data_IF_014063299049
#
_entry.id   IF_014063299049
#
_cell.length_a   1.000
_cell.length_b   1.000
_cell.length_c   1.000
_cell.angle_alpha   90.00
_cell.angle_beta   90.00
_cell.angle_gamma   90.00
#
_symmetry.space_group_name_H-M   'P 1'
#
loop_
_entity.id
_entity.type
_entity.pdbx_description
1 polymer ?
#
# COMPACT_ATOMS: atom_id res chain seq x y z
N UNK A 1 -4.62 8.08 80.26
CA UNK A 1 -4.06 7.03 79.15
C UNK A 1 -4.47 7.68 77.33
N UNK A 2 -3.54 8.32 77.16
CA UNK A 2 -2.69 8.26 76.01
C UNK A 2 -3.23 7.80 74.73
N UNK A 3 -2.94 8.94 74.27
CA UNK A 3 -2.57 8.29 72.41
C UNK A 3 -3.66 7.43 71.52
N UNK A 4 -3.53 8.15 70.34
CA UNK A 4 -3.98 7.23 68.84
C UNK A 4 -4.74 8.42 67.81
N UNK A 5 -4.19 9.23 67.23
CA UNK A 5 -4.07 9.55 66.24
C UNK A 5 -3.60 9.01 65.06
N UNK A 6 -4.33 8.37 64.04
CA UNK A 6 -3.62 8.34 62.79
C UNK A 6 -4.71 8.73 61.52
N UNK A 7 -4.34 9.54 61.05
CA UNK A 7 -5.25 9.84 59.62
C UNK A 7 -4.41 8.57 58.64
N UNK A 8 -5.22 8.44 57.77
CA UNK A 8 -5.18 7.61 56.54
C UNK A 8 -6.09 7.51 55.10
N UNK A 9 -5.88 8.73 54.85
CA UNK A 9 -6.56 8.80 53.38
C UNK A 9 -6.21 7.99 52.27
N UNK A 10 -7.08 6.55 51.68
CA UNK A 10 -6.57 6.23 50.54
C UNK A 10 -7.89 6.18 49.91
N UNK A 11 -7.57 7.61 48.69
CA UNK A 11 -8.38 7.60 47.66
C UNK A 11 -7.92 6.87 46.51
N UNK A 12 -8.79 5.85 46.30
CA UNK A 12 -8.46 5.65 44.42
C UNK A 12 -9.25 6.15 43.73
N UNK A 13 -8.85 6.84 42.94
CA UNK A 13 -9.53 7.98 41.51
C UNK A 13 -10.19 6.65 41.14
N UNK A 14 -11.20 7.33 40.57
CA UNK A 14 -12.35 6.34 39.27
C UNK A 14 -11.42 6.57 38.03
N UNK A 15 -10.65 6.02 37.27
CA UNK A 15 -9.84 5.84 36.39
C UNK A 15 -10.94 5.33 35.10
N UNK A 16 -11.71 6.56 34.66
CA UNK A 16 -11.79 6.92 33.15
C UNK A 16 -10.51 6.73 32.24
N UNK A 17 -10.79 5.85 31.14
CA UNK A 17 -10.14 6.84 30.13
C UNK A 17 -9.08 5.68 29.70
N UNK A 18 -8.93 4.65 28.46
CA UNK A 18 -8.40 3.65 27.72
C UNK A 18 -9.01 2.94 27.12
N UNK A 19 -10.19 2.89 26.22
CA UNK A 19 -10.74 2.26 24.98
C UNK A 19 -9.20 2.59 24.02
N UNK A 20 -8.30 1.72 24.13
CA UNK A 20 -7.57 1.68 22.89
C UNK A 20 -8.04 1.59 21.72
N UNK A 21 -9.22 2.20 20.92
CA UNK A 21 -9.73 3.05 19.96
C UNK A 21 -8.26 3.24 19.16
N UNK A 22 -7.70 2.16 18.86
CA UNK A 22 -7.14 1.94 17.60
C UNK A 22 -7.95 2.76 16.32
N UNK A 23 -7.58 4.35 16.33
CA UNK A 23 -7.82 4.93 15.48
C UNK A 23 -7.64 4.24 14.24
N UNK A 24 -8.11 3.22 13.88
CA UNK A 24 -8.26 2.51 12.24
C UNK A 24 -8.12 3.82 11.40
N UNK A 25 -7.32 4.92 11.07
CA UNK A 25 -7.28 6.19 9.90
C UNK A 25 -7.79 5.44 8.43
N UNK A 26 -8.73 6.00 7.84
CA UNK A 26 -9.57 5.23 6.99
C UNK A 26 -8.38 4.64 5.81
N UNK A 27 -8.31 3.87 5.73
CA UNK A 27 -7.02 3.14 4.70
C UNK A 27 -6.91 3.61 3.96
N UNK A 28 -7.92 4.28 3.17
CA UNK A 28 -8.69 5.00 1.54
C UNK A 28 -7.20 5.76 1.35
N UNK A 29 -6.88 6.92 2.13
CA UNK A 29 -6.09 8.13 1.38
C UNK A 29 -4.56 7.22 1.84
N UNK A 30 -4.18 6.30 2.73
CA UNK A 30 -3.03 6.42 3.40
C UNK A 30 -2.59 4.96 2.79
N UNK A 31 -2.76 4.68 1.77
CA UNK A 31 -2.58 3.36 0.71
C UNK A 31 -1.41 4.35 -0.12
N UNK A 32 -1.91 5.14 -1.21
CA UNK A 32 -1.71 6.05 -1.75
C UNK A 32 -0.24 6.70 -1.31
N UNK A 33 -0.26 7.56 -0.37
CA UNK A 33 0.94 7.88 0.28
C UNK A 33 1.96 6.72 0.49
N UNK A 34 1.95 5.67 0.85
CA UNK A 34 2.83 4.47 1.26
C UNK A 34 3.23 3.70 0.62
N UNK A 35 2.54 4.50 -1.13
CA UNK A 35 3.23 3.94 -2.51
C UNK A 35 4.27 4.35 -3.39
N UNK A 36 4.36 5.80 -2.68
CA UNK A 36 5.17 6.92 -3.30
C UNK A 36 6.45 6.46 -3.25
N UNK A 37 7.33 6.74 -4.35
CA UNK A 37 8.45 5.70 -4.54
C UNK A 37 9.08 4.42 -4.37
N UNK A 38 7.97 3.34 -4.18
CA UNK A 38 8.28 1.75 -4.30
C UNK A 38 8.28 1.49 -5.68
N UNK A 39 8.94 0.16 -6.12
CA UNK A 39 8.36 -0.29 -6.99
C UNK A 39 8.52 -1.75 -6.71
N UNK A 40 7.98 -2.68 -7.48
CA UNK A 40 7.26 -3.95 -7.14
C UNK A 40 7.15 -4.76 -8.42
N UNK A 41 8.07 -6.32 -8.18
CA UNK A 41 7.63 -7.03 -9.02
C UNK A 41 7.15 -8.28 -9.13
N UNK A 42 6.64 -8.27 -10.10
CA UNK A 42 5.41 -9.56 -10.44
C UNK A 42 6.49 -10.71 -9.53
N UNK A 43 5.40 -11.47 -8.93
CA UNK A 43 6.23 -12.76 -8.09
C UNK A 43 6.21 -14.30 -9.12
N UNK A 44 4.95 -14.16 -10.37
CA UNK A 44 5.29 -14.86 -11.65
C UNK A 44 6.06 -14.09 -12.91
N UNK A 45 6.66 -14.91 -13.74
CA UNK A 45 7.40 -14.64 -14.57
C UNK A 45 5.95 -14.50 -15.64
N UNK A 46 6.02 -13.37 -16.57
CA UNK A 46 5.14 -13.45 -17.64
C UNK A 46 6.01 -13.57 -18.74
N UNK A 47 5.14 -12.90 -20.14
CA UNK A 47 5.71 -12.84 -21.24
C UNK A 47 6.43 -11.59 -21.46
N UNK A 48 7.33 -11.14 -22.23
CA UNK A 48 8.44 -10.23 -22.66
C UNK A 48 9.25 -10.03 -23.59
N UNK A 49 8.20 -10.54 -24.57
CA UNK A 49 8.53 -10.75 -25.72
C UNK A 49 9.19 -11.88 -26.34
N UNK A 50 9.65 -11.77 -27.65
CA UNK A 50 10.61 -12.86 -27.72
C UNK A 50 11.96 -12.91 -28.56
N UNK A 51 12.36 -13.74 -28.25
CA UNK A 51 14.12 -14.35 -28.81
C UNK A 51 14.28 -15.04 -29.51
N UNK A 52 15.32 -15.54 -29.73
CA UNK A 52 15.79 -16.31 -31.11
C UNK A 52 15.48 -17.49 -31.29
N UNK A 53 14.93 -18.51 -29.43
CA UNK A 53 14.65 -19.46 -29.42
C UNK A 53 13.01 -19.32 -28.84
N UNK A 54 11.97 -18.36 -29.13
CA UNK A 54 10.99 -18.37 -28.50
C UNK A 54 10.75 -16.77 -27.66
N UNK A 55 9.72 -17.33 -26.84
CA UNK A 55 8.88 -16.52 -26.39
C UNK A 55 10.14 -16.17 -24.53
N UNK A 56 10.19 -15.32 -24.46
CA UNK A 56 11.32 -15.36 -23.34
C UNK A 56 9.88 -14.75 -22.02
N UNK A 57 10.44 -14.79 -21.05
CA UNK A 57 9.87 -15.08 -19.59
C UNK A 57 10.54 -13.59 -18.62
N UNK A 58 9.83 -12.70 -18.15
CA UNK A 58 10.41 -12.14 -17.64
C UNK A 58 9.79 -11.69 -16.44
N UNK A 59 10.33 -10.76 -14.79
CA UNK A 59 9.16 -10.36 -14.15
C UNK A 59 8.85 -8.74 -14.31
N UNK A 60 7.60 -8.68 -14.73
CA UNK A 60 6.77 -7.32 -14.58
C UNK A 60 7.08 -6.80 -13.80
N UNK A 61 6.98 -5.06 -13.71
CA UNK A 61 7.05 -4.54 -13.04
C UNK A 61 5.93 -2.98 -12.78
N UNK A 62 6.03 -2.63 -11.04
CA UNK A 62 4.50 -1.73 -11.17
C UNK A 62 5.97 -0.61 -10.56
N UNK A 63 6.20 0.61 -10.79
CA UNK A 63 6.51 1.36 -10.39
C UNK A 63 6.02 3.20 -10.10
N UNK A 64 5.62 3.47 -8.46
CA UNK A 64 4.68 4.46 -8.02
C UNK A 64 5.68 5.28 -8.01
N UNK A 65 5.33 6.51 -8.77
CA UNK A 65 5.98 7.80 -8.17
C UNK A 65 5.15 9.31 -7.99
N UNK A 66 5.26 10.61 -7.55
CA UNK A 66 4.59 11.55 -7.09
C UNK A 66 4.79 12.52 -8.48
N UNK A 67 3.81 13.46 -9.19
CA UNK A 67 3.54 13.97 -10.09
C UNK A 67 4.09 15.37 -9.39
N UNK A 68 4.20 16.39 -10.29
CA UNK A 68 4.73 17.86 -9.73
C UNK A 68 3.56 18.66 -9.03
N UNK A 69 2.43 17.74 -9.06
CA UNK A 69 0.96 18.48 -8.71
C UNK A 69 0.94 17.53 -7.45
N UNK A 70 1.75 16.27 -7.17
CA UNK A 70 1.29 15.51 -5.83
C UNK A 70 0.40 14.49 -6.05
N UNK A 71 0.05 14.16 -7.29
CA UNK A 71 -0.89 12.83 -7.77
C UNK A 71 -0.22 11.63 -7.92
N UNK A 72 -0.55 10.75 -6.98
CA UNK A 72 0.48 9.52 -7.35
C UNK A 72 0.17 9.03 -8.71
N UNK A 73 1.30 8.25 -9.02
CA UNK A 73 1.25 7.88 -10.88
C UNK A 73 1.88 6.40 -10.83
N UNK A 74 1.47 5.90 -11.66
CA UNK A 74 2.09 4.36 -11.67
C UNK A 74 2.58 4.41 -13.33
N UNK A 75 4.13 3.54 -13.50
CA UNK A 75 3.95 3.05 -14.61
C UNK A 75 4.23 1.48 -14.08
N UNK A 76 3.46 1.12 -15.45
CA UNK A 76 3.63 -0.25 -15.39
C UNK A 76 4.39 -1.42 -16.45
N UNK A 77 5.05 -2.02 -16.55
CA UNK A 77 5.98 -2.39 -17.51
C UNK A 77 5.04 -3.98 -17.46
N UNK A 78 4.88 -3.88 -18.76
CA UNK A 78 4.26 -5.51 -18.61
C UNK A 78 4.60 -6.00 -19.86
N UNK A 79 4.84 -7.26 -20.11
CA UNK A 79 5.55 -7.67 -21.26
C UNK A 79 6.39 -6.96 -22.41
N UNK A 80 6.36 -6.43 -23.84
CA UNK A 80 7.55 -5.42 -24.21
C UNK A 80 6.53 -4.25 -23.94
N UNK A 81 5.61 -3.66 -23.36
CA UNK A 81 5.00 -2.21 -23.19
C UNK A 81 4.72 -1.89 -22.28
N UNK A 82 4.93 -1.06 -22.02
CA UNK A 82 5.01 0.35 -20.42
C UNK A 82 3.53 1.06 -20.89
N UNK A 83 3.11 1.23 -19.48
CA UNK A 83 1.40 1.71 -19.73
C UNK A 83 1.98 2.73 -18.10
N UNK A 84 1.11 4.05 -18.25
CA UNK A 84 1.16 4.83 -17.63
C UNK A 84 -0.20 5.42 -17.01
N UNK A 85 -0.55 6.13 -15.48
CA UNK A 85 -1.30 7.19 -15.58
C UNK A 85 -1.57 7.25 -13.82
N UNK A 86 -2.49 8.34 -13.68
CA UNK A 86 -2.71 8.94 -12.37
C UNK A 86 -3.54 7.45 -11.43
N UNK A 87 -3.19 7.04 -9.96
CA UNK A 87 -4.01 6.22 -9.38
C UNK A 87 -4.71 7.20 -8.25
N UNK A 88 -5.76 6.40 -8.25
CA UNK A 88 -6.31 6.61 -7.53
C UNK A 88 -6.75 5.41 -6.13
N UNK A 89 -6.99 6.23 -4.88
CA UNK A 89 -6.46 5.08 -3.56
C UNK A 89 -8.29 5.23 -3.12
N UNK A 90 -8.88 4.14 -2.89
CA UNK A 90 -10.09 4.21 -2.26
C UNK A 90 -10.24 2.66 -1.54
N UNK A 91 -9.95 2.85 0.00
CA UNK A 91 -10.28 1.88 0.98
C UNK A 91 -9.11 0.64 0.42
N UNK A 92 -7.79 1.02 0.31
CA UNK A 92 -6.70 -0.07 -0.23
C UNK A 92 -6.85 -0.20 -1.86
N UNK A 93 -8.54 -0.61 -2.15
CA UNK A 93 -8.05 -0.45 -4.18
C UNK A 93 -7.84 0.64 -4.80
N UNK A 94 -6.56 0.75 -5.77
CA UNK A 94 -6.14 1.50 -6.95
C UNK A 94 -6.83 1.15 -7.96
N UNK A 95 -7.23 2.41 -8.57
CA UNK A 95 -7.42 2.49 -9.88
C UNK A 95 -6.68 3.16 -10.76
N UNK A 96 -6.03 2.80 -11.94
CA UNK A 96 -5.14 3.87 -12.60
C UNK A 96 -6.17 4.44 -13.56
N UNK A 97 -5.82 5.57 -13.65
CA UNK A 97 -6.71 6.31 -15.14
C UNK A 97 -5.34 6.95 -15.95
N UNK A 98 -5.82 6.22 -17.37
CA UNK A 98 -4.70 6.11 -18.36
C UNK A 98 -5.68 6.57 -19.81
N UNK A 99 -5.21 6.69 -20.45
CA UNK A 99 -5.63 7.87 -21.75
C UNK A 99 -6.00 6.89 -22.86
N UNK A 100 -5.80 5.59 -22.17
CA UNK A 100 -6.49 4.35 -23.47
C UNK A 100 -7.40 3.21 -22.29
N UNK A 101 -8.58 3.31 -22.90
CA UNK A 101 -9.24 2.15 -21.80
C UNK A 101 -8.82 1.06 -22.58
N UNK A 102 -8.53 -0.39 -21.44
CA UNK A 102 -9.44 -0.41 -20.37
C UNK A 102 -8.79 0.87 -18.80
N UNK A 103 -9.76 0.92 -18.13
CA UNK A 103 -8.76 0.97 -16.69
C UNK A 103 -8.53 -0.33 -15.95
N UNK A 104 -7.03 -0.02 -15.60
CA UNK A 104 -6.80 -1.14 -14.62
C UNK A 104 -6.97 -0.85 -13.38
N UNK A 105 -6.88 -2.15 -12.44
CA UNK A 105 -7.49 -2.01 -10.89
C UNK A 105 -6.76 -3.01 -10.28
N UNK A 106 -6.11 -2.69 -9.23
CA UNK A 106 -5.73 -3.73 -7.88
C UNK A 106 -5.79 -3.33 -6.61
N UNK A 107 -5.18 -3.57 -5.76
CA UNK A 107 -5.31 -4.03 -4.40
C UNK A 107 -3.80 -3.73 -3.58
N UNK A 108 -3.93 -3.14 -2.81
CA UNK A 108 -2.47 -2.55 -1.93
C UNK A 108 -2.52 -3.34 -0.51
N UNK A 109 -1.99 -4.15 -0.24
CA UNK A 109 -1.92 -4.93 1.30
C UNK A 109 -0.90 -4.24 2.46
N UNK A 110 -0.52 -3.53 2.42
CA UNK A 110 0.61 -2.29 3.57
C UNK A 110 1.04 -3.35 4.62
N UNK A 111 0.71 -4.72 5.43
CA UNK A 111 1.32 -5.45 6.13
C UNK A 111 1.75 -6.27 5.06
N UNK A 112 1.54 -7.03 4.48
CA UNK A 112 2.49 -7.42 3.51
C UNK A 112 3.61 -6.91 2.15
N UNK A 113 3.12 -5.67 2.38
CA UNK A 113 3.52 -4.47 1.28
C UNK A 113 3.66 -5.50 -0.05
N UNK A 114 1.83 -6.13 -0.57
CA UNK A 114 1.72 -6.67 -1.87
C UNK A 114 0.93 -6.21 -2.60
N UNK A 115 1.30 -5.90 -3.94
CA UNK A 115 0.10 -5.57 -4.99
C UNK A 115 -0.12 -6.31 -5.47
N UNK A 116 -1.72 -6.20 -5.58
CA UNK A 116 -2.38 -7.79 -6.53
C UNK A 116 -2.91 -6.29 -7.77
N UNK A 117 -2.29 -6.83 -8.92
CA UNK A 117 -2.43 -5.62 -10.26
C UNK A 117 -2.78 -6.85 -11.92
N UNK A 118 -3.96 -6.47 -11.94
CA UNK A 118 -4.34 -7.07 -12.87
C UNK A 118 -4.44 -9.00 -12.82
N UNK A 119 -4.92 -9.40 -11.67
CA UNK A 119 -4.97 -10.29 -11.16
C UNK A 119 -3.41 -11.00 -10.86
N UNK A 120 -2.48 -10.37 -10.96
CA UNK A 120 -1.37 -10.81 -10.65
C UNK A 120 -0.86 -10.16 -9.10
N UNK A 121 0.16 -10.80 -8.61
CA UNK A 121 0.71 -10.54 -7.07
C UNK A 121 2.33 -10.21 -7.02
N UNK A 122 2.19 -8.81 -6.96
CA UNK A 122 3.62 -8.38 -7.18
C UNK A 122 4.00 -7.52 -5.42
N UNK A 123 5.26 -7.80 -5.43
CA UNK A 123 6.21 -7.73 -4.00
C UNK A 123 6.93 -6.67 -4.09
N UNK A 124 7.50 -5.65 -2.95
CA UNK A 124 8.56 -5.05 -2.78
C UNK A 124 10.06 -5.26 -3.30
N UNK A 125 10.09 -4.47 -4.59
CA UNK A 125 11.38 -4.32 -5.25
C UNK A 125 12.24 -3.54 -4.04
N UNK A 126 13.62 -3.91 -3.30
CA UNK A 126 14.11 -3.42 -2.34
C UNK A 126 15.79 -3.16 -3.19
N UNK A 127 15.70 -3.53 -4.72
CA UNK A 127 17.18 -3.22 -5.29
C UNK A 127 17.39 -1.77 -5.32
#
# INVERSE_FOLDING_TARGET
>A
MIAGLLLGAAGCTSGSGGSDGGEQTPAGDDACAALVGKSFLSVTEGECGLGPNGVVLCHWRLDFDEDEQGALTLMWMHSDVGESGTVTCDDGALTMNGGGSPSYSGTYDPDTETVIWDDLEYQLDES
#
